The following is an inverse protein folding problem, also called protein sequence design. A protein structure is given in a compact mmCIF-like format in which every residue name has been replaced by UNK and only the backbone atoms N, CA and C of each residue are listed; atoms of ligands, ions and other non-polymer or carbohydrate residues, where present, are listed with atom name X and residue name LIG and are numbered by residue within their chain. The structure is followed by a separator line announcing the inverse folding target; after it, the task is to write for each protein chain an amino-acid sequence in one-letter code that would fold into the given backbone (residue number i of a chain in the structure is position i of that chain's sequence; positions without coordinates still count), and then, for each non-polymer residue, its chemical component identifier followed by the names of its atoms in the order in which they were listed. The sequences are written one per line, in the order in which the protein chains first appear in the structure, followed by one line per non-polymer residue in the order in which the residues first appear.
data_IF_058296670216
#
_entry.id   IF_058296670216
#
_cell.length_a   1.000
_cell.length_b   1.000
_cell.length_c   1.000
_cell.angle_alpha   90.00
_cell.angle_beta   90.00
_cell.angle_gamma   90.00
#
_symmetry.space_group_name_H-M   'P 1'
#
loop_
_entity.id
_entity.type
_entity.pdbx_description
1 polymer ?
#
# COMPACT_ATOMS: atom_id res chain seq x y z
N UNK A 1 15.82 13.32 -24.05
CA UNK A 1 14.08 13.30 -23.39
C UNK A 1 13.72 11.91 -23.11
N UNK A 2 14.04 10.85 -22.08
CA UNK A 2 13.74 9.41 -21.83
C UNK A 2 12.15 10.03 -21.02
N UNK A 3 11.16 9.55 -22.08
CA UNK A 3 10.12 9.39 -21.65
C UNK A 3 9.98 7.87 -20.68
N UNK A 4 10.65 7.92 -19.63
CA UNK A 4 10.10 6.66 -18.57
C UNK A 4 8.49 6.87 -18.89
N UNK A 5 7.95 5.89 -19.24
CA UNK A 5 6.23 5.33 -19.05
C UNK A 5 6.54 4.54 -17.93
N UNK A 6 7.09 4.80 -16.89
CA UNK A 6 6.72 4.64 -15.59
C UNK A 6 4.92 4.08 -15.69
N UNK A 7 4.33 3.47 -15.39
CA UNK A 7 2.87 2.97 -15.04
C UNK A 7 2.51 4.03 -13.96
N UNK A 8 2.20 5.06 -13.81
CA UNK A 8 1.49 6.33 -12.93
C UNK A 8 0.53 5.44 -12.66
N UNK A 9 0.72 5.39 -11.10
CA UNK A 9 -0.17 4.71 -9.80
C UNK A 9 -1.15 5.69 -10.32
N UNK A 10 -2.29 4.96 -10.90
CA UNK A 10 -3.37 6.25 -10.31
C UNK A 10 -4.12 6.26 -9.31
N UNK A 11 -3.95 7.14 -8.26
CA UNK A 11 -4.33 7.70 -7.26
C UNK A 11 -5.96 7.66 -7.25
N UNK A 12 -7.15 6.66 -7.04
CA UNK A 12 -8.23 7.17 -7.03
C UNK A 12 -8.76 8.36 -5.78
N UNK A 13 -8.92 9.36 -6.45
CA UNK A 13 -9.16 10.56 -5.33
C UNK A 13 -10.90 10.34 -5.03
N UNK A 14 -11.72 9.07 -5.70
CA UNK A 14 -12.99 8.94 -5.37
C UNK A 14 -13.30 8.16 -4.38
N UNK A 15 -11.94 7.14 -3.41
CA UNK A 15 -12.12 6.68 -2.43
C UNK A 15 -11.19 6.52 -1.61
N UNK A 16 -11.77 6.97 -0.45
CA UNK A 16 -10.65 6.94 1.21
C UNK A 16 -10.81 5.98 1.77
N UNK A 17 -10.19 5.29 2.33
CA UNK A 17 -9.91 4.23 3.56
C UNK A 17 -9.77 5.13 4.85
N UNK A 18 -10.32 5.15 5.94
CA UNK A 18 -10.20 5.38 7.00
C UNK A 18 -9.95 5.01 8.32
N UNK A 19 -8.61 4.68 8.76
CA UNK A 19 -8.15 3.67 9.80
C UNK A 19 -8.42 4.45 10.84
N UNK A 20 -8.96 4.22 11.95
CA UNK A 20 -9.53 4.99 13.40
C UNK A 20 -8.70 3.85 14.30
N UNK A 21 -8.06 4.37 15.08
CA UNK A 21 -7.29 3.05 16.36
C UNK A 21 -7.13 4.37 17.42
N UNK A 22 -7.27 3.53 18.66
CA UNK A 22 -7.49 4.38 20.09
C UNK A 22 -6.01 4.12 20.53
N UNK A 23 -5.90 5.43 21.05
CA UNK A 23 -4.35 5.96 21.02
C UNK A 23 -4.28 6.15 23.23
N UNK A 24 -3.78 6.99 23.43
CA UNK A 24 -3.85 7.56 25.04
C UNK A 24 -5.13 7.97 25.48
N UNK A 25 -5.66 7.08 26.56
CA UNK A 25 -6.80 7.64 27.57
C UNK A 25 -7.85 5.59 27.84
N UNK A 26 -6.89 4.86 27.88
CA UNK A 26 -7.72 3.09 27.83
C UNK A 26 -9.18 3.27 27.46
N UNK A 27 -10.55 3.03 28.07
CA UNK A 27 -11.69 2.85 27.55
C UNK A 27 -12.52 3.57 26.71
N UNK A 28 -11.93 4.85 27.76
CA UNK A 28 -13.08 5.57 26.96
C UNK A 28 -12.27 6.61 25.58
N UNK A 29 -10.70 6.28 25.18
CA UNK A 29 -10.42 6.55 24.18
C UNK A 29 -10.85 5.38 22.98
N UNK A 30 -11.30 4.04 23.23
CA UNK A 30 -12.12 3.33 22.71
C UNK A 30 -13.67 3.50 21.92
N UNK A 31 -13.40 3.81 22.72
CA UNK A 31 -15.54 4.79 22.99
C UNK A 31 -15.17 5.82 21.82
N UNK A 32 -14.26 6.79 22.10
CA UNK A 32 -13.89 7.59 21.35
C UNK A 32 -14.00 7.63 19.64
N UNK A 33 -12.99 6.15 19.63
CA UNK A 33 -12.83 6.21 18.29
C UNK A 33 -14.02 5.28 17.57
N UNK A 34 -14.76 4.85 18.45
CA UNK A 34 -15.89 4.45 17.73
C UNK A 34 -17.06 5.40 17.21
N UNK A 35 -16.98 6.65 18.30
CA UNK A 35 -17.63 8.36 17.65
C UNK A 35 -17.25 8.60 17.06
N UNK A 36 -15.82 8.46 16.88
CA UNK A 36 -15.01 9.43 15.54
C UNK A 36 -15.56 8.33 13.87
N UNK A 37 -15.60 7.45 14.47
CA UNK A 37 -16.61 6.50 12.68
C UNK A 37 -17.57 7.10 12.88
N UNK A 38 -18.12 6.79 13.74
CA UNK A 38 -19.99 7.16 13.01
C UNK A 38 -20.00 8.64 12.73
N UNK A 39 -19.24 9.16 13.40
CA UNK A 39 -18.75 11.08 12.46
C UNK A 39 -18.72 10.75 11.60
N UNK A 40 -17.86 9.76 10.78
CA UNK A 40 -17.46 10.41 9.40
C UNK A 40 -18.11 9.36 8.79
N UNK A 41 -19.21 8.49 9.21
CA UNK A 41 -20.51 7.55 8.44
C UNK A 41 -21.34 9.19 8.36
N UNK A 42 -21.53 10.00 9.33
CA UNK A 42 -22.83 10.94 9.15
C UNK A 42 -22.38 12.03 8.37
N UNK A 43 -20.97 11.98 8.28
CA UNK A 43 -20.67 13.14 7.14
C UNK A 43 -20.63 12.75 6.01
N UNK A 44 -20.45 11.23 5.72
CA UNK A 44 -20.19 10.64 4.33
C UNK A 44 -21.91 11.14 3.97
N UNK A 45 -22.68 10.30 4.33
CA UNK A 45 -24.46 10.56 4.31
C UNK A 45 -24.70 12.08 3.81
N UNK A 46 -24.44 13.24 4.94
CA UNK A 46 -24.30 15.02 4.41
C UNK A 46 -23.79 15.05 2.97
N UNK A 47 -22.62 14.00 2.34
CA UNK A 47 -21.66 14.35 1.27
C UNK A 47 -22.55 14.04 0.15
N UNK A 48 -23.93 13.15 0.55
CA UNK A 48 -24.33 11.60 -0.50
C UNK A 48 -23.46 10.94 -1.06
N UNK A 49 -22.47 10.70 -0.01
CA UNK A 49 -21.32 9.58 -0.18
C UNK A 49 -21.63 8.40 0.33
N UNK A 50 -21.17 7.33 -0.75
CA UNK A 50 -21.21 6.20 -0.40
C UNK A 50 -20.06 5.14 0.83
N UNK A 51 -20.86 5.17 2.23
CA UNK A 51 -19.27 4.69 3.20
C UNK A 51 -20.28 3.53 3.31
N UNK A 52 -18.96 2.10 3.44
CA UNK A 52 -18.90 1.10 3.99
C UNK A 52 -18.19 0.54 5.04
N UNK A 53 -18.16 -0.08 6.18
CA UNK A 53 -17.53 -0.45 7.30
C UNK A 53 -17.07 -1.48 6.94
N UNK A 54 -15.90 -1.58 6.92
CA UNK A 54 -15.07 -2.77 6.37
C UNK A 54 -14.85 -3.65 7.56
N UNK A 55 -13.82 -3.05 8.72
CA UNK A 55 -14.52 -3.58 10.27
C UNK A 55 -14.02 -2.40 10.98
N UNK A 56 -14.11 -3.14 12.50
CA UNK A 56 -14.08 -1.79 13.34
C UNK A 56 -13.66 -0.72 13.49
N UNK A 57 -12.47 -0.60 12.56
CA UNK A 57 -11.52 0.18 12.70
C UNK A 57 -11.98 1.18 11.28
N UNK A 58 -12.20 0.54 10.13
CA UNK A 58 -12.18 1.19 8.90
C UNK A 58 -13.16 0.92 8.10
N UNK A 59 -12.97 2.48 7.75
CA UNK A 59 -14.42 2.76 6.83
C UNK A 59 -13.95 2.98 5.76
N UNK A 60 -14.81 2.57 4.49
CA UNK A 60 -14.58 2.48 3.23
C UNK A 60 -15.55 4.14 2.61
N UNK A 61 -15.23 4.89 2.29
CA UNK A 61 -15.83 6.19 1.70
C UNK A 61 -15.74 6.21 0.29
N UNK A 62 -16.71 6.16 -0.33
CA UNK A 62 -16.77 6.78 -1.97
C UNK A 62 -17.71 7.64 -2.40
N UNK A 63 -17.13 8.68 -2.85
CA UNK A 63 -17.67 9.85 -3.51
C UNK A 63 -16.46 10.47 -4.28
N UNK A 64 -17.11 11.98 -4.89
CA UNK A 64 -16.63 12.71 -5.78
C UNK A 64 -15.35 13.47 -4.77
N UNK A 65 -13.79 13.23 -4.94
CA UNK A 65 -12.78 14.38 -4.44
C UNK A 65 -13.10 13.30 -2.37
N UNK A 66 -13.44 12.54 -2.40
CA UNK A 66 -13.21 11.98 -0.72
C UNK A 66 -12.25 11.99 -0.42
N UNK A 67 -10.96 11.35 -1.08
CA UNK A 67 -9.62 11.55 -0.61
C UNK A 67 -9.08 12.60 -0.11
N UNK A 68 -9.04 13.78 -1.10
CA UNK A 68 -8.83 15.19 -1.24
C UNK A 68 -9.53 15.56 -0.56
N UNK A 69 -10.72 15.79 0.26
CA UNK A 69 -10.75 16.71 1.22
C UNK A 69 -11.33 15.82 2.58
N UNK A 70 -10.93 14.55 2.64
CA UNK A 70 -10.47 14.05 4.21
C UNK A 70 -8.95 13.65 4.34
N UNK A 71 -8.05 14.02 2.98
CA UNK A 71 -6.84 13.51 3.81
C UNK A 71 -6.21 14.47 5.14
N UNK A 72 -6.65 15.94 4.73
CA UNK A 72 -6.08 16.67 6.26
C UNK A 72 -6.65 16.52 7.20
N UNK A 73 -7.61 15.64 7.57
CA UNK A 73 -7.77 14.75 8.94
C UNK A 73 -7.10 13.39 9.49
N UNK A 74 -5.91 13.24 8.08
CA UNK A 74 -4.87 12.63 8.80
C UNK A 74 -4.38 12.83 10.02
N UNK A 75 -4.16 12.57 11.46
CA UNK A 75 -3.68 12.31 12.81
C UNK A 75 -4.22 12.08 13.80
N UNK A 76 -3.59 13.03 15.24
CA UNK A 76 -4.35 12.83 16.60
C UNK A 76 -5.46 13.95 16.70
N UNK A 77 -6.53 13.00 17.07
CA UNK A 77 -7.69 13.58 17.33
C UNK A 77 -8.19 13.17 18.85
N UNK A 78 -8.36 14.53 19.71
CA UNK A 78 -8.57 14.68 20.74
C UNK A 78 -9.74 14.94 21.15
N UNK A 79 -10.19 14.39 22.56
CA UNK A 79 -11.83 14.61 23.22
C UNK A 79 -11.31 15.06 24.25
N UNK A 80 -11.85 15.69 25.25
CA UNK A 80 -12.25 16.49 26.54
C UNK A 80 -12.82 16.42 26.75
N UNK A 81 -13.79 14.78 27.73
CA UNK A 81 -15.34 15.40 28.20
C UNK A 81 -15.28 14.32 29.41
N UNK A 82 -15.95 14.15 30.28
CA UNK A 82 -16.49 13.38 31.20
C UNK A 82 -17.21 12.21 30.54
N UNK A 83 -16.25 11.08 30.47
CA UNK A 83 -16.57 9.75 30.22
C UNK A 83 -18.10 9.19 30.63
N UNK A 84 -19.08 8.16 29.97
CA UNK A 84 -19.63 7.81 31.17
C UNK A 84 -18.95 6.34 31.29
N UNK A 85 -17.81 6.04 31.51
CA UNK A 85 -17.44 5.14 32.36
C UNK A 85 -16.59 5.98 33.69
N UNK A 86 -16.74 7.24 33.69
CA UNK A 86 -16.54 8.06 35.02
C UNK A 86 -17.62 8.35 36.03
N UNK A 87 -17.15 7.75 37.59
CA UNK A 87 -18.30 7.92 38.34
C UNK A 87 -18.24 9.33 39.12
N UNK A 88 -17.19 10.05 38.95
CA UNK A 88 -17.03 10.70 39.99
C UNK A 88 -16.52 12.34 39.34
N UNK A 89 -17.26 12.35 38.05
CA UNK A 89 -17.71 13.64 36.93
C UNK A 89 -15.91 14.28 36.83
N UNK A 90 -15.21 13.35 36.95
CA UNK A 90 -14.04 13.93 36.34
C UNK A 90 -13.33 14.49 34.83
N UNK A 91 -12.86 14.97 34.36
CA UNK A 91 -12.76 15.38 33.28
C UNK A 91 -11.71 14.73 32.51
N UNK A 92 -11.76 13.87 31.15
CA UNK A 92 -10.71 12.79 30.80
C UNK A 92 -10.81 13.69 29.34
N UNK A 93 -8.95 13.33 29.61
CA UNK A 93 -8.28 13.24 27.90
C UNK A 93 -8.11 11.94 27.39
N UNK A 94 -8.38 11.73 26.04
CA UNK A 94 -8.49 10.52 25.50
C UNK A 94 -8.40 11.27 23.78
N UNK A 95 -7.10 10.53 23.52
CA UNK A 95 -6.93 10.65 21.94
C UNK A 95 -7.32 9.26 21.00
N UNK A 96 -7.34 9.39 20.09
CA UNK A 96 -7.55 8.61 18.46
C UNK A 96 -6.73 8.90 17.79
N UNK A 97 -6.15 8.03 16.95
CA UNK A 97 -5.39 8.23 15.33
C UNK A 97 -6.44 8.19 14.41
N UNK A 98 -6.47 8.82 13.41
CA UNK A 98 -6.98 9.12 12.03
C UNK A 98 -5.79 8.88 10.81
N UNK A 99 -6.08 7.43 9.94
CA UNK A 99 -5.20 7.60 9.13
C UNK A 99 -6.16 7.44 8.04
N UNK A 100 -5.78 8.15 6.83
CA UNK A 100 -6.68 8.75 5.79
C UNK A 100 -5.58 7.79 4.30
N UNK A 101 -6.43 6.89 3.39
CA UNK A 101 -5.36 6.39 2.56
C UNK A 101 -6.25 6.00 1.27
N UNK A 102 -5.51 7.15 0.45
CA UNK A 102 -6.11 6.34 -0.87
C UNK A 102 -6.46 5.43 -0.88
N UNK A 103 -7.35 4.85 -2.44
CA UNK A 103 -6.99 3.49 -3.35
C UNK A 103 -5.91 3.46 -4.33
N UNK A 104 -5.22 2.58 -3.98
CA UNK A 104 -4.27 2.32 -4.70
C UNK A 104 -4.61 1.06 -5.71
N UNK A 105 -4.84 1.58 -7.34
CA UNK A 105 -5.63 0.49 -7.98
C UNK A 105 -4.16 -0.38 -8.08
N UNK A 106 -4.51 -1.64 -8.53
CA UNK A 106 -3.24 -2.54 -9.12
C UNK A 106 -3.22 -2.83 -10.56
N UNK A 107 -2.01 -1.98 -10.89
CA UNK A 107 -1.82 -1.92 -12.36
C UNK A 107 -1.34 -3.42 -12.76
N UNK A 108 -1.78 -3.91 -13.40
CA UNK A 108 -1.42 -5.31 -14.51
C UNK A 108 -0.25 -4.65 -14.88
N UNK A 109 1.11 -5.62 -14.59
CA UNK A 109 2.75 -5.57 -15.00
C UNK A 109 2.21 -6.18 -16.03
N UNK A 110 2.58 -4.82 -17.19
CA UNK A 110 2.48 -4.99 -18.66
C UNK A 110 4.00 -5.37 -19.02
N UNK A 111 4.92 -6.11 -19.52
CA UNK A 111 6.31 -6.40 -20.02
C UNK A 111 6.05 -6.19 -21.11
N UNK A 112 6.69 -4.35 -22.29
CA UNK A 112 6.79 -4.66 -23.13
C UNK A 112 8.06 -5.44 -23.86
N UNK A 113 8.27 -6.25 -24.64
CA UNK A 113 9.40 -7.23 -25.48
C UNK A 113 10.84 -6.02 -25.47
N UNK A 114 10.27 -5.20 -26.26
CA UNK A 114 11.52 -4.15 -26.50
C UNK A 114 12.06 -3.87 -25.15
N UNK A 115 11.47 -3.88 -24.14
CA UNK A 115 12.30 -3.29 -22.76
C UNK A 115 13.16 -4.42 -22.29
N UNK A 116 13.36 -5.38 -23.03
CA UNK A 116 14.50 -6.94 -22.54
C UNK A 116 15.43 -6.81 -22.96
N UNK A 117 16.30 -7.67 -22.72
CA UNK A 117 17.59 -7.61 -23.24
C UNK A 117 18.06 -9.42 -22.94
N UNK A 118 18.10 -10.40 -24.11
CA UNK A 118 18.20 -11.54 -23.83
C UNK A 118 19.62 -11.79 -24.04
N UNK A 119 20.48 -12.45 -23.09
CA UNK A 119 21.51 -12.79 -22.85
C UNK A 119 21.43 -14.71 -22.65
N UNK A 120 21.93 -15.04 -23.66
CA UNK A 120 22.11 -16.84 -23.78
C UNK A 120 23.88 -17.55 -23.54
N UNK A 121 23.63 -18.12 -22.35
CA UNK A 121 24.91 -18.72 -21.99
C UNK A 121 24.70 -19.79 -22.03
N UNK A 122 26.28 -20.56 -21.72
CA UNK A 122 26.09 -21.80 -21.20
C UNK A 122 26.19 -22.42 -19.52
N UNK A 123 25.17 -23.26 -19.59
CA UNK A 123 24.88 -23.28 -18.29
C UNK A 123 26.19 -24.05 -17.58
N UNK A 124 26.80 -23.13 -16.25
CA UNK A 124 28.07 -24.05 -15.25
C UNK A 124 27.60 -25.04 -14.60
N UNK A 125 26.40 -25.72 -14.52
CA UNK A 125 25.80 -26.76 -13.86
C UNK A 125 27.09 -28.00 -14.46
N UNK A 126 27.22 -29.07 -13.32
CA UNK A 126 27.93 -30.15 -13.15
C UNK A 126 26.95 -31.20 -13.88
N UNK A 127 27.37 -31.02 -15.41
CA UNK A 127 25.97 -32.15 -16.30
C UNK A 127 26.85 -32.47 -17.44
N UNK A 128 26.49 -33.21 -18.25
CA UNK A 128 27.14 -34.27 -19.69
C UNK A 128 27.76 -33.23 -20.81
N UNK A 129 27.95 -33.97 -22.12
CA UNK A 129 28.98 -33.34 -22.69
C UNK A 129 27.99 -32.71 -23.44
N UNK A 130 26.65 -32.58 -23.20
CA UNK A 130 26.08 -31.83 -24.07
C UNK A 130 25.78 -30.26 -23.37
N UNK A 131 25.91 -30.22 -22.27
CA UNK A 131 26.16 -28.81 -21.06
C UNK A 131 27.11 -28.09 -22.10
N UNK A 132 27.89 -28.60 -22.05
CA UNK A 132 29.46 -27.68 -22.76
C UNK A 132 29.05 -27.35 -23.51
N UNK A 133 28.09 -27.83 -24.96
CA UNK A 133 28.23 -27.38 -26.29
C UNK A 133 27.16 -26.55 -26.72
N UNK A 134 26.03 -26.77 -26.11
CA UNK A 134 24.61 -26.00 -25.79
C UNK A 134 24.41 -24.75 -25.17
N UNK A 135 24.19 -23.61 -25.45
CA UNK A 135 23.64 -22.38 -25.04
C UNK A 135 22.29 -22.11 -24.21
N UNK A 136 22.09 -23.17 -23.42
CA UNK A 136 20.62 -23.20 -22.72
C UNK A 136 20.13 -22.55 -21.55
N UNK A 137 21.45 -22.09 -21.19
CA UNK A 137 20.65 -20.92 -19.65
C UNK A 137 20.40 -19.55 -20.49
N UNK A 138 19.71 -18.88 -19.89
CA UNK A 138 19.03 -17.66 -20.26
C UNK A 138 19.57 -16.48 -19.17
N UNK A 139 20.01 -15.33 -19.55
CA UNK A 139 19.85 -14.19 -18.85
C UNK A 139 18.98 -13.15 -19.03
N UNK A 140 18.31 -12.54 -18.60
CA UNK A 140 17.21 -11.88 -19.26
C UNK A 140 17.53 -10.25 -18.18
N UNK A 141 17.75 -9.24 -18.61
CA UNK A 141 17.96 -7.88 -18.08
C UNK A 141 16.76 -6.90 -18.54
N UNK A 142 15.82 -6.45 -17.99
CA UNK A 142 14.65 -5.37 -17.86
C UNK A 142 15.68 -4.50 -18.04
N UNK A 143 15.52 -3.37 -19.28
CA UNK A 143 16.17 -2.36 -19.25
C UNK A 143 15.88 -1.08 -18.55
N UNK A 144 14.69 -0.90 -18.21
CA UNK A 144 13.94 0.24 -17.70
C UNK A 144 14.45 0.30 -15.53
N UNK A 145 14.43 -0.95 -15.68
CA UNK A 145 14.70 -1.10 -13.59
C UNK A 145 15.76 -1.95 -13.44
N UNK A 146 16.39 -2.04 -14.44
CA UNK A 146 18.28 -2.92 -14.52
C UNK A 146 17.98 -4.24 -13.74
N UNK A 147 16.94 -4.94 -13.68
CA UNK A 147 16.84 -6.02 -12.91
C UNK A 147 17.38 -7.09 -13.58
N UNK A 148 17.82 -7.78 -13.25
CA UNK A 148 18.25 -9.21 -13.81
C UNK A 148 18.14 -10.38 -13.17
N UNK A 149 17.91 -11.30 -14.22
CA UNK A 149 17.12 -12.69 -13.31
C UNK A 149 18.15 -13.62 -14.91
N UNK A 150 18.19 -14.74 -14.08
CA UNK A 150 18.82 -15.84 -14.77
C UNK A 150 17.86 -17.15 -14.61
N UNK A 151 18.01 -17.95 -15.51
CA UNK A 151 17.48 -19.26 -15.42
C UNK A 151 18.50 -20.57 -16.11
N UNK A 152 18.98 -21.43 -15.55
CA UNK A 152 19.67 -22.50 -16.16
C UNK A 152 18.95 -23.82 -15.31
N UNK A 153 18.43 -24.12 -14.95
CA UNK A 153 17.73 -24.87 -14.36
C UNK A 153 16.55 -26.49 -15.38
N UNK A 154 16.48 -25.92 -16.37
CA UNK A 154 15.77 -26.56 -17.71
C UNK A 154 16.46 -27.30 -18.83
N UNK A 155 16.26 -28.61 -19.48
CA UNK A 155 17.44 -28.94 -20.49
C UNK A 155 17.11 -28.10 -21.81
N UNK A 156 15.95 -27.44 -22.09
CA UNK A 156 15.41 -26.90 -22.92
C UNK A 156 15.77 -25.12 -22.97
N UNK A 157 16.19 -24.27 -23.96
CA UNK A 157 16.42 -22.84 -23.85
C UNK A 157 14.99 -22.34 -23.48
N UNK A 158 14.37 -22.76 -24.55
CA UNK A 158 12.85 -21.92 -24.59
C UNK A 158 11.99 -22.22 -22.71
N UNK A 159 12.09 -23.53 -22.54
CA UNK A 159 11.81 -23.49 -20.96
C UNK A 159 12.41 -22.73 -19.90
N UNK A 160 13.69 -22.42 -19.86
CA UNK A 160 14.66 -21.47 -19.54
C UNK A 160 14.24 -19.96 -19.67
N UNK A 161 13.76 -19.91 -21.00
CA UNK A 161 12.99 -18.52 -21.31
C UNK A 161 11.56 -18.12 -20.83
N UNK A 162 10.89 -18.80 -20.71
CA UNK A 162 9.74 -18.86 -20.13
C UNK A 162 9.71 -18.94 -18.38
N UNK A 163 10.84 -19.47 -17.72
CA UNK A 163 11.19 -18.85 -16.48
C UNK A 163 11.82 -17.91 -15.96
N UNK A 164 12.76 -17.66 -16.74
CA UNK A 164 13.11 -16.20 -16.80
C UNK A 164 12.43 -15.01 -16.83
N UNK A 165 11.13 -15.22 -17.46
CA UNK A 165 10.29 -14.29 -17.55
C UNK A 165 8.92 -14.09 -16.61
N UNK A 166 9.03 -15.29 -15.97
CA UNK A 166 7.84 -15.88 -14.91
C UNK A 166 8.58 -15.00 -13.65
N UNK A 167 9.81 -15.40 -13.47
CA UNK A 167 10.60 -15.14 -12.29
C UNK A 167 10.88 -13.17 -12.18
N UNK A 168 10.78 -12.44 -13.32
CA UNK A 168 11.10 -11.31 -13.86
C UNK A 168 9.93 -10.70 -13.45
N UNK A 169 8.19 -11.06 -13.94
CA UNK A 169 7.23 -10.77 -13.79
C UNK A 169 7.25 -10.84 -11.95
N UNK A 170 7.92 -11.52 -11.10
CA UNK A 170 7.48 -11.72 -9.78
C UNK A 170 8.22 -10.74 -9.21
N UNK A 171 9.71 -10.20 -9.79
CA UNK A 171 10.57 -9.20 -9.19
C UNK A 171 10.10 -7.76 -9.94
N UNK A 172 9.33 -7.78 -10.52
CA UNK A 172 8.71 -6.71 -10.78
C UNK A 172 7.11 -5.97 -10.30
N UNK A 173 6.86 -7.24 -9.36
CA UNK A 173 5.08 -7.12 -8.95
C UNK A 173 5.98 -6.83 -7.52
N UNK A 174 7.11 -7.41 -6.85
CA UNK A 174 7.59 -7.11 -5.28
C UNK A 174 7.96 -5.66 -5.20
N UNK A 175 8.83 -5.42 -6.29
CA UNK A 175 9.04 -3.81 -6.49
C UNK A 175 8.05 -2.90 -6.26
N UNK A 176 7.48 -3.18 -7.16
CA UNK A 176 5.90 -2.52 -7.27
C UNK A 176 5.12 -2.61 -5.47
N UNK A 177 5.48 -3.67 -5.34
CA UNK A 177 5.06 -3.46 -3.75
C UNK A 177 5.21 -2.76 -2.84
N UNK A 178 6.25 -3.12 -2.76
CA UNK A 178 7.71 -2.03 -1.88
C UNK A 178 7.20 -0.66 -2.19
N UNK A 179 7.30 -0.35 -3.66
CA UNK A 179 6.58 1.21 -3.77
C UNK A 179 5.71 1.70 -3.30
N UNK A 180 4.41 0.63 -3.34
CA UNK A 180 3.27 1.03 -2.37
C UNK A 180 2.97 0.88 -1.27
N UNK A 181 3.80 0.44 -0.91
CA UNK A 181 4.05 -0.09 0.70
C UNK A 181 4.64 0.72 1.50
N UNK A 182 5.91 1.94 0.85
CA UNK A 182 6.64 3.13 1.06
C UNK A 182 5.81 4.27 0.73
N UNK A 183 4.91 4.03 0.08
CA UNK A 183 3.70 5.68 -0.43
C UNK A 183 2.84 5.37 0.73
N UNK A 184 2.41 4.18 0.83
CA UNK A 184 1.18 3.95 1.93
C UNK A 184 1.62 4.51 3.53
N UNK A 185 3.46 3.66 3.77
CA UNK A 185 3.75 4.79 4.99
C UNK A 185 3.92 6.12 5.04
N UNK A 186 4.03 7.09 4.23
CA UNK A 186 4.25 8.62 3.79
C UNK A 186 2.65 8.85 4.42
N UNK A 187 1.67 8.43 3.81
CA UNK A 187 0.41 8.90 4.52
C UNK A 187 0.22 8.09 5.94
N UNK A 188 0.65 7.40 6.54
CA UNK A 188 0.26 7.36 7.51
C UNK A 188 1.35 8.04 8.51
N UNK A 189 2.52 8.46 8.36
CA UNK A 189 3.37 8.99 8.77
C UNK A 189 2.76 10.85 9.94
N UNK A 190 1.44 11.20 9.52
CA UNK A 190 0.94 12.22 10.35
C UNK A 190 0.60 11.89 11.59
N UNK A 191 0.11 10.46 11.44
CA UNK A 191 -0.75 9.99 12.91
C UNK A 191 0.54 9.73 14.13
N UNK A 192 2.13 9.92 14.06
CA UNK A 192 2.66 10.26 15.15
C UNK A 192 2.57 8.75 15.95
N UNK A 193 3.31 8.99 17.08
CA UNK A 193 2.86 8.26 18.63
C UNK A 193 1.60 8.60 19.18
N UNK A 194 0.51 9.24 18.54
CA UNK A 194 -0.80 8.99 19.10
C UNK A 194 -0.89 10.42 20.71
N UNK A 195 0.25 10.71 20.60
CA UNK A 195 0.47 11.59 21.86
C UNK A 195 -0.69 12.67 22.06
N UNK A 196 -0.95 12.75 23.35
CA UNK A 196 -1.73 14.14 23.27
C UNK A 196 -1.16 15.82 23.24
N UNK A 197 -0.09 15.41 22.85
CA UNK A 197 0.59 16.86 22.39
C UNK A 197 0.82 16.74 20.87
N UNK A 198 0.56 15.97 19.98
CA UNK A 198 0.70 15.85 18.96
C UNK A 198 -0.68 16.33 18.12
N UNK A 199 -1.94 16.74 18.62
CA UNK A 199 -3.22 16.67 18.26
C UNK A 199 -3.47 17.40 17.40
N UNK A 200 -4.20 17.25 16.05
CA UNK A 200 -4.25 18.25 15.07
C UNK A 200 -5.81 18.87 15.51
N UNK A 201 -6.55 17.83 15.96
CA UNK A 201 -7.99 18.40 16.55
C UNK A 201 -8.75 18.31 17.90
N UNK A 202 -9.28 18.93 18.85
CA UNK A 202 -9.47 18.67 20.01
C UNK A 202 -11.56 18.86 20.14
#
# INVERSE_FOLDING_TARGET
LISCHLSLITMDTRRAYIEIRSAAGGDEAKIWAKDLLRMYLRYAMKKNWKASQIDDKTLMITGNNSFTLLKNESGVHRVQRIPATEKRGRLHTSTATVAVLPEIKEGEIKINPSEIDWQFYRASTQGGQNVQKVSTAVRLTHKPTGIVVTSEQERFQEQNRNIALDLLRAKLWEKEEEKKMLELADYRSPIGRGMRAEKIRT
#
